data_IF_492070671630
#
_entry.id   IF_492070671630
#
_cell.length_a   1.000
_cell.length_b   1.000
_cell.length_c   1.000
_cell.angle_alpha   90.00
_cell.angle_beta   90.00
_cell.angle_gamma   90.00
#
_symmetry.space_group_name_H-M   'P 1'
#
loop_
_entity.id
_entity.type
_entity.pdbx_description
1 polymer ?
#
# COMPACT_ATOMS: atom_id res chain seq x y z
N UNK A 1 -17.60 -8.49 -10.81
CA UNK A 1 -17.70 -9.25 -9.62
C UNK A 1 -17.30 -7.92 -8.68
N UNK A 2 -18.68 -7.86 -7.52
CA UNK A 2 -18.03 -6.60 -6.79
C UNK A 2 -17.25 -7.19 -5.85
N UNK A 3 -16.56 -6.46 -5.70
CA UNK A 3 -15.70 -6.82 -4.38
C UNK A 3 -16.58 -6.97 -2.93
N UNK A 4 -16.58 -7.87 -2.25
CA UNK A 4 -16.96 -7.95 -1.53
C UNK A 4 -16.89 -6.88 -0.02
N UNK A 5 -17.79 -6.76 0.70
CA UNK A 5 -17.41 -5.57 1.84
C UNK A 5 -16.20 -5.55 1.95
N UNK A 6 -15.73 -4.46 2.04
CA UNK A 6 -13.62 -4.45 1.60
C UNK A 6 -12.76 -5.16 2.51
N UNK A 7 -12.88 -5.66 3.37
CA UNK A 7 -12.74 -6.74 4.62
C UNK A 7 -11.81 -5.86 5.49
N UNK A 8 -11.70 -4.48 4.67
CA UNK A 8 -10.89 -3.84 5.52
C UNK A 8 -11.12 -3.56 7.10
N UNK A 9 -10.04 -4.65 8.05
CA UNK A 9 -10.06 -4.79 9.29
C UNK A 9 -9.93 -3.51 10.23
N UNK A 10 -9.42 -2.66 9.84
CA UNK A 10 -8.72 -1.06 9.90
C UNK A 10 -9.20 -0.34 9.76
N UNK A 11 -9.84 0.88 10.00
CA UNK A 11 -10.17 2.20 9.63
C UNK A 11 -10.14 3.48 10.70
N UNK A 12 -10.46 4.32 10.15
CA UNK A 12 -10.05 5.61 10.88
C UNK A 12 -9.53 6.93 10.40
N UNK A 13 -10.34 8.44 10.58
CA UNK A 13 -9.52 9.38 10.33
C UNK A 13 -9.65 10.34 11.50
N UNK A 14 -8.67 11.00 11.30
CA UNK A 14 -8.18 11.82 12.40
C UNK A 14 -7.95 12.91 11.64
N UNK A 15 -7.43 14.53 12.24
CA UNK A 15 -6.79 15.71 12.21
C UNK A 15 -5.71 15.51 12.77
N UNK A 16 -4.33 15.14 11.91
CA UNK A 16 -2.67 15.91 12.05
C UNK A 16 -1.71 16.73 11.67
N UNK A 17 -1.22 17.30 12.31
CA UNK A 17 -0.35 18.45 12.06
C UNK A 17 0.96 18.05 11.23
N UNK A 18 1.02 16.62 10.86
CA UNK A 18 1.83 16.27 9.74
C UNK A 18 1.61 16.12 8.11
N UNK A 19 0.21 16.45 7.91
CA UNK A 19 -0.29 16.99 6.59
C UNK A 19 -0.68 18.13 6.45
N UNK A 20 -0.32 18.94 5.48
CA UNK A 20 -1.15 19.76 5.42
C UNK A 20 -2.51 20.03 4.33
N UNK A 21 -2.62 18.76 3.54
CA UNK A 21 -3.74 18.25 3.11
C UNK A 21 -4.77 17.20 3.00
N UNK A 22 -5.79 16.48 3.40
CA UNK A 22 -6.06 15.01 3.16
C UNK A 22 -5.47 14.45 2.22
N UNK A 23 -4.90 13.38 3.60
CA UNK A 23 -4.10 12.51 2.63
C UNK A 23 -4.70 11.37 3.32
N UNK A 24 -5.22 10.12 2.43
CA UNK A 24 -5.63 8.53 2.82
C UNK A 24 -4.34 7.73 2.85
N UNK A 25 -4.04 7.04 4.40
CA UNK A 25 -2.62 6.27 3.85
C UNK A 25 -3.38 4.69 3.63
N UNK A 26 -3.02 3.96 2.90
CA UNK A 26 -3.40 2.21 2.62
C UNK A 26 -2.31 1.96 3.22
N UNK A 27 -2.81 0.78 4.21
CA UNK A 27 -2.03 -0.50 4.64
C UNK A 27 -2.47 -1.77 3.30
N UNK A 28 -1.63 -2.16 3.14
CA UNK A 28 -1.69 -3.27 1.89
C UNK A 28 -1.02 -4.68 2.17
N UNK A 29 -1.33 -5.36 1.76
CA UNK A 29 -0.46 -6.66 1.85
C UNK A 29 -0.89 -6.96 0.07
N UNK A 30 0.60 -6.67 -0.77
CA UNK A 30 1.05 -7.09 -1.88
C UNK A 30 1.38 -8.51 -1.93
N UNK A 31 0.74 -9.54 -2.64
CA UNK A 31 1.37 -11.03 -3.01
C UNK A 31 2.08 -10.83 -4.27
N UNK A 32 3.03 -11.69 -4.23
CA UNK A 32 3.92 -11.78 -5.44
C UNK A 32 4.29 -13.38 -5.80
N UNK A 33 3.70 -13.60 -7.24
CA UNK A 33 4.30 -15.00 -7.33
C UNK A 33 6.08 -14.65 -8.04
N UNK A 34 6.72 -15.60 -7.21
CA UNK A 34 8.16 -15.42 -7.50
C UNK A 34 8.48 -17.14 -8.85
N UNK A 35 8.98 -16.98 -9.17
CA UNK A 35 9.49 -18.11 -10.15
C UNK A 35 10.85 -18.43 -10.53
N UNK A 36 11.49 -19.42 -10.21
CA UNK A 36 12.73 -19.45 -10.08
C UNK A 36 13.29 -20.38 -11.40
N UNK A 37 14.02 -19.74 -12.35
CA UNK A 37 14.55 -20.29 -13.84
C UNK A 37 15.52 -21.25 -12.96
N UNK A 38 15.73 -22.77 -12.57
CA UNK A 38 16.74 -23.46 -12.48
C UNK A 38 16.29 -24.70 -13.42
N UNK A 39 17.39 -25.13 -13.59
CA UNK A 39 17.16 -26.97 -14.01
C UNK A 39 15.85 -27.76 -13.73
N UNK A 40 14.83 -27.16 -12.46
CA UNK A 40 13.84 -27.41 -12.40
C UNK A 40 12.94 -26.26 -11.89
N UNK A 41 11.94 -25.71 -12.31
CA UNK A 41 11.34 -24.47 -12.43
C UNK A 41 10.35 -24.39 -11.04
N UNK A 42 10.72 -23.76 -10.29
CA UNK A 42 9.97 -23.43 -8.53
C UNK A 42 9.18 -22.21 -8.61
N UNK A 43 7.68 -22.67 -8.47
CA UNK A 43 7.09 -21.35 -8.16
C UNK A 43 6.92 -20.78 -6.43
N UNK A 44 7.25 -20.28 -6.24
CA UNK A 44 7.14 -19.21 -4.89
C UNK A 44 6.39 -18.20 -4.34
N UNK A 45 5.59 -18.36 -3.26
CA UNK A 45 5.05 -17.12 -2.87
C UNK A 45 5.50 -16.10 -1.99
N UNK A 46 5.30 -15.08 -1.88
CA UNK A 46 5.73 -13.91 -0.92
C UNK A 46 4.95 -13.11 -0.45
N UNK A 47 4.93 -12.67 0.33
CA UNK A 47 4.12 -11.18 0.58
C UNK A 47 4.79 -10.15 1.58
N UNK A 48 4.18 -9.13 1.31
CA UNK A 48 4.90 -7.58 1.68
C UNK A 48 4.21 -6.66 2.22
N UNK A 49 4.03 -6.37 3.49
CA UNK A 49 2.68 -5.42 4.01
C UNK A 49 3.81 -3.65 3.41
N UNK A 50 2.60 -3.05 2.71
CA UNK A 50 3.40 -2.08 2.63
C UNK A 50 2.39 -1.32 2.77
N UNK A 51 3.35 -0.07 3.14
CA UNK A 51 2.07 1.82 3.28
C UNK A 51 2.09 2.50 2.12
N UNK A 52 1.17 3.03 1.69
CA UNK A 52 1.06 3.82 0.66
C UNK A 52 0.35 5.01 1.57
N UNK A 53 0.95 6.32 1.14
CA UNK A 53 0.18 7.67 1.42
C UNK A 53 -0.05 8.30 -0.20
N UNK A 54 -1.68 8.51 -0.11
CA UNK A 54 -2.37 9.02 -1.14
C UNK A 54 -2.93 10.72 -1.02
N UNK A 55 -2.41 11.54 -1.86
CA UNK A 55 -2.76 12.73 -2.31
C UNK A 55 -4.32 12.58 -3.53
N UNK A 56 -5.37 12.74 -3.55
CA UNK A 56 -6.07 12.63 -4.81
C UNK A 56 -5.44 11.16 -5.10
N UNK A 57 -5.31 11.43 -6.26
CA UNK A 57 -5.15 10.06 -7.31
C UNK A 57 -3.77 9.96 -7.57
N UNK A 58 -3.12 10.21 -6.19
CA UNK A 58 -1.22 9.96 -6.81
C UNK A 58 -0.97 9.19 -4.82
N UNK A 59 0.41 8.14 -5.17
CA UNK A 59 0.95 8.24 -4.23
C UNK A 59 1.80 9.38 -4.16
N UNK A 60 2.15 9.44 -2.92
CA UNK A 60 2.79 11.10 -2.53
C UNK A 60 4.02 10.75 -1.52
N UNK A 61 3.68 9.61 -0.60
CA UNK A 61 4.59 9.11 0.10
C UNK A 61 4.44 7.25 0.28
N UNK A 62 5.18 6.61 0.61
CA UNK A 62 5.76 5.25 1.07
C UNK A 62 6.31 4.70 1.68
N UNK A 63 6.19 3.53 2.29
CA UNK A 63 7.11 2.88 3.40
C UNK A 63 7.30 3.49 4.71
N UNK A 64 8.95 3.96 4.92
CA UNK A 64 8.70 4.86 6.66
C UNK A 64 8.16 6.36 6.27
N UNK A 65 8.42 6.48 5.43
CA UNK A 65 7.69 8.23 5.04
C UNK A 65 6.23 7.84 5.23
N UNK A 66 4.97 7.25 4.43
CA UNK A 66 4.10 7.18 4.83
C UNK A 66 3.84 6.58 6.19
N UNK A 67 4.73 5.62 6.74
CA UNK A 67 4.59 5.20 8.44
C UNK A 67 4.55 6.48 8.95
N UNK A 68 5.42 7.41 9.10
CA UNK A 68 5.71 9.10 9.67
C UNK A 68 4.68 9.66 9.91
N UNK A 69 3.52 9.73 8.55
CA UNK A 69 2.59 10.59 8.61
C UNK A 69 1.41 9.67 9.47
N UNK A 70 1.21 8.60 9.12
CA UNK A 70 -0.03 7.37 10.09
C UNK A 70 0.54 7.23 11.71
N UNK A 71 2.20 7.42 11.85
CA UNK A 71 2.16 7.31 13.32
C UNK A 71 2.26 9.38 14.17
N UNK A 72 1.96 9.79 13.38
CA UNK A 72 1.72 11.20 13.49
C UNK A 72 0.59 11.04 15.07
N UNK A 73 0.79 11.47 16.02
CA UNK A 73 -0.45 11.84 17.02
C UNK A 73 -1.91 12.40 16.77
N UNK A 74 -2.83 12.48 16.75
CA UNK A 74 -4.17 12.93 16.56
C UNK A 74 -4.05 14.86 16.99
N UNK A 75 -4.29 15.68 16.44
CA UNK A 75 -4.48 17.11 17.38
C UNK A 75 -5.82 17.53 17.80
N UNK A 76 -6.89 16.64 17.37
CA UNK A 76 -8.29 17.12 17.90
C UNK A 76 -9.48 15.50 17.59
N UNK A 77 -9.85 15.75 18.36
CA UNK A 77 -11.17 14.57 18.15
C UNK A 77 -12.55 14.77 16.80
N UNK A 78 -12.36 14.15 15.92
CA UNK A 78 -13.71 14.45 15.13
C UNK A 78 -15.11 14.19 16.15
N UNK A 79 -16.15 14.88 15.16
CA UNK A 79 -17.64 14.45 15.78
C UNK A 79 -17.67 13.48 14.95
N UNK A 80 -18.06 11.80 15.39
CA UNK A 80 -18.42 10.61 14.82
C UNK A 80 -19.12 10.78 13.75
N UNK A 81 -20.18 11.87 13.04
CA UNK A 81 -20.66 11.89 11.44
C UNK A 81 -19.49 12.33 10.77
N UNK A 82 -18.84 13.05 10.97
CA UNK A 82 -17.62 13.88 9.97
C UNK A 82 -16.78 13.04 10.13
N UNK A 83 -16.30 12.25 10.98
CA UNK A 83 -15.10 10.96 11.37
C UNK A 83 -15.80 9.49 9.86
N UNK A 84 -17.18 9.10 10.12
CA UNK A 84 -17.64 8.41 9.37
C UNK A 84 -18.22 8.49 8.06
N UNK A 85 -18.28 9.67 7.85
CA UNK A 85 -18.09 10.02 6.51
C UNK A 85 -17.34 10.38 5.73
N UNK A 86 -15.97 10.85 6.37
CA UNK A 86 -14.83 10.73 5.33
C UNK A 86 -14.11 9.44 5.38
N UNK A 87 -13.79 8.09 6.21
CA UNK A 87 -14.15 6.86 6.24
C UNK A 87 -14.49 6.51 5.15
N UNK A 88 -16.20 6.77 4.94
CA UNK A 88 -16.64 6.19 3.56
C UNK A 88 -16.63 6.87 2.33
N UNK A 89 -16.24 8.09 2.62
CA UNK A 89 -15.82 8.76 1.74
C UNK A 89 -14.77 7.72 0.55
N UNK A 90 -13.36 7.79 1.61
CA UNK A 90 -12.21 6.64 1.75
C UNK A 90 -12.67 5.53 0.74
N UNK A 91 -13.56 4.80 1.46
CA UNK A 91 -13.54 3.34 1.04
C UNK A 91 -14.28 3.58 -0.49
N UNK A 92 -15.11 4.52 -0.48
CA UNK A 92 -15.84 4.96 -2.39
C UNK A 92 -15.22 5.11 -2.88
N UNK A 93 -13.69 5.79 -2.85
CA UNK A 93 -12.60 6.27 -4.09
C UNK A 93 -12.08 5.19 -3.76
N UNK A 94 -12.16 4.01 -3.21
CA UNK A 94 -10.48 2.79 -2.95
C UNK A 94 -10.92 2.08 -4.24
N UNK A 95 -11.39 1.70 -5.12
CA UNK A 95 -12.16 0.77 -6.33
C UNK A 95 -10.67 1.52 -7.42
N UNK A 96 -11.21 3.05 -7.57
CA UNK A 96 -10.48 3.64 -8.42
C UNK A 96 -9.15 3.85 -8.37
N UNK A 97 -8.57 4.02 -6.94
CA UNK A 97 -7.31 3.99 -6.33
C UNK A 97 -6.41 2.83 -6.29
N UNK A 98 -7.25 1.56 -6.18
CA UNK A 98 -7.04 0.14 -6.58
C UNK A 98 -6.13 0.45 -8.20
N UNK A 99 -7.25 0.45 -9.07
CA UNK A 99 -7.21 0.14 -10.40
C UNK A 99 -6.26 1.33 -10.96
N UNK A 100 -5.56 2.17 -10.58
CA UNK A 100 -4.67 3.39 -10.72
C UNK A 100 -3.48 3.03 -9.81
N UNK A 101 -3.28 4.54 -9.04
CA UNK A 101 -1.72 5.04 -8.79
C UNK A 101 -1.40 3.87 -7.53
N UNK A 102 -1.83 2.99 -6.99
CA UNK A 102 -1.76 1.45 -6.16
C UNK A 102 -0.91 0.70 -7.10
N UNK A 103 -2.07 0.13 -7.96
CA UNK A 103 -1.53 -0.84 -9.00
C UNK A 103 0.09 -0.37 -9.64
N UNK A 104 -0.30 0.81 -9.84
CA UNK A 104 1.04 1.33 -10.45
C UNK A 104 2.30 1.01 -9.52
N UNK A 105 2.10 1.86 -8.31
CA UNK A 105 2.99 1.34 -6.86
C UNK A 105 2.66 -0.02 -6.51
N UNK A 106 2.58 -0.75 -6.96
CA UNK A 106 2.28 -2.67 -6.92
C UNK A 106 2.96 -3.06 -7.60
N UNK A 107 3.15 -2.24 -8.96
CA UNK A 107 4.04 -2.93 -10.38
C UNK A 107 5.67 -2.25 -10.18
N UNK A 108 5.50 -1.39 -9.64
CA UNK A 108 6.75 -0.54 -9.24
C UNK A 108 7.64 -1.49 -8.10
N UNK A 109 7.23 -2.12 -7.39
CA UNK A 109 7.58 -2.65 -5.95
C UNK A 109 8.13 -3.96 -6.68
N UNK A 110 7.24 -4.49 -7.61
CA UNK A 110 7.56 -5.81 -8.17
C UNK A 110 8.99 -6.08 -8.71
N UNK A 111 8.93 -4.49 -9.88
CA UNK A 111 10.28 -4.58 -10.64
C UNK A 111 11.25 -4.13 -9.79
N UNK A 112 11.24 -3.65 -8.76
CA UNK A 112 12.49 -3.27 -7.60
C UNK A 112 13.09 -4.62 -6.77
N UNK A 113 11.74 -5.52 -6.48
CA UNK A 113 12.23 -6.94 -6.04
C UNK A 113 12.86 -7.60 -7.04
N UNK A 114 12.43 -7.36 -8.57
CA UNK A 114 13.56 -8.49 -9.15
C UNK A 114 14.81 -7.99 -9.15
N UNK A 115 15.06 -6.69 -9.37
CA UNK A 115 16.30 -5.68 -9.35
C UNK A 115 17.03 -6.14 -7.94
N UNK A 116 16.34 -6.29 -6.94
CA UNK A 116 16.76 -6.70 -5.60
C UNK A 116 17.03 -8.18 -5.44
N UNK A 117 16.43 -9.31 -5.94
CA UNK A 117 16.77 -10.37 -6.64
C UNK A 117 18.15 -10.64 -7.56
N UNK A 118 18.54 -9.43 -8.12
CA UNK A 118 19.21 -10.11 -9.33
C UNK A 118 20.66 -9.82 -8.60
N UNK A 119 20.50 -8.25 -7.73
CA UNK A 119 21.70 -7.97 -7.20
C UNK A 119 22.52 -9.05 -6.07
N UNK A 120 20.93 -9.73 -5.46
CA UNK A 120 21.45 -10.65 -3.95
C UNK A 120 22.43 -12.10 -4.94
N UNK A 121 21.85 -12.63 -6.07
CA UNK A 121 22.00 -13.68 -7.25
C UNK A 121 23.38 -13.35 -7.44
N UNK A 122 23.67 -11.90 -8.07
CA UNK A 122 25.17 -11.67 -8.40
C UNK A 122 26.75 -11.81 -7.09
N UNK A 123 25.81 -11.07 -6.31
CA UNK A 123 26.87 -11.38 -4.86
C UNK A 123 26.95 -12.88 -4.64
N UNK A 124 26.23 -13.61 -4.67
CA UNK A 124 26.19 -14.80 -3.73
C UNK A 124 26.50 -16.33 -5.37
N UNK A 125 27.16 -15.83 -6.51
CA UNK A 125 27.47 -15.99 -7.08
C UNK A 125 26.64 -17.89 -7.97
N UNK A 126 25.29 -16.98 -8.25
CA UNK A 126 24.23 -17.96 -8.06
C UNK A 126 23.80 -17.28 -9.73
N UNK A 127 23.44 -18.34 -10.74
CA UNK A 127 23.07 -18.05 -12.14
C UNK A 127 21.55 -18.49 -12.97
N UNK A 128 20.79 -18.64 -11.48
CA UNK A 128 19.45 -18.81 -11.74
C UNK A 128 18.75 -17.80 -12.01
N UNK A 129 17.81 -17.79 -13.06
CA UNK A 129 17.19 -16.45 -13.47
C UNK A 129 16.35 -16.54 -12.32
N UNK A 130 15.30 -15.30 -12.11
CA UNK A 130 13.75 -15.29 -11.18
C UNK A 130 12.72 -13.93 -12.06
N UNK A 131 12.06 -14.43 -12.08
CA UNK A 131 10.81 -13.39 -12.76
C UNK A 131 9.54 -13.27 -11.47
N UNK A 132 8.90 -12.28 -10.83
CA UNK A 132 8.51 -11.64 -10.12
C UNK A 132 7.32 -11.19 -11.05
N UNK A 133 5.95 -11.56 -10.44
CA UNK A 133 4.91 -11.34 -11.01
C UNK A 133 3.99 -11.06 -9.62
N UNK A 134 3.38 -9.31 -9.25
CA UNK A 134 2.34 -9.17 -8.55
C UNK A 134 1.35 -9.31 -8.37
N UNK A 135 0.00 -9.79 -7.80
CA UNK A 135 -1.29 -10.52 -7.48
C UNK A 135 -1.82 -8.99 -7.60
N UNK A 136 -2.94 -8.70 -8.47
CA UNK A 136 -3.41 -7.34 -8.45
C UNK A 136 -5.04 -7.56 -8.62
N UNK A 137 -5.58 -6.75 -7.99
CA UNK A 137 -5.62 -5.90 -6.76
C UNK A 137 -4.42 -6.34 -5.44
N UNK A 138 -3.74 -5.65 -4.82
CA UNK A 138 -3.51 -5.96 -3.69
C UNK A 138 -4.95 -6.20 -2.69
N UNK A 139 -4.64 -6.68 -1.47
CA UNK A 139 -5.10 -6.80 -0.49
C UNK A 139 -5.10 -5.41 0.53
N UNK A 140 -6.33 -4.26 1.05
CA UNK A 140 -6.33 -3.96 2.17
C UNK A 140 -6.76 -4.12 2.92
N UNK A 141 -5.36 -3.57 3.99
CA UNK A 141 -5.70 -4.90 4.91
C UNK A 141 -6.30 -3.21 6.30
N UNK A 142 -5.81 -1.55 5.84
CA UNK A 142 -6.19 -1.01 6.58
C UNK A 142 -6.38 0.09 6.10
N UNK A 143 -7.32 1.06 5.87
CA UNK A 143 -7.53 2.44 5.43
C UNK A 143 -8.00 3.65 6.35
N UNK A 144 -6.75 4.93 6.50
CA UNK A 144 -7.01 5.99 6.71
C UNK A 144 -7.31 7.16 6.90
N UNK A 145 -7.73 8.33 7.17
CA UNK A 145 -7.85 9.70 6.76
C UNK A 145 -7.20 10.67 7.28
N UNK A 146 -5.76 11.15 7.00
CA UNK A 146 -5.62 12.23 7.76
C UNK A 146 -6.07 13.90 7.33
N UNK A 147 -6.61 14.17 8.48
CA UNK A 147 -6.74 15.87 7.27
C UNK A 147 -6.15 16.65 8.51
N UNK A 148 -5.74 17.78 7.89
CA UNK A 148 -5.25 19.40 8.57
C UNK A 148 -5.50 19.16 10.02
N UNK A 149 -4.49 19.52 10.75
CA UNK A 149 -5.03 19.36 12.07
C UNK A 149 -4.07 20.58 12.69
N UNK A 150 -4.22 21.41 13.86
CA UNK A 150 -3.46 23.01 14.03
C UNK A 150 -2.56 22.18 15.09
N UNK A 151 -1.22 22.44 14.90
CA UNK A 151 0.05 21.91 16.12
C UNK A 151 -0.69 22.28 17.31
#
# INVERSE_FOLDING_TARGET
EALPDLGIGRVGAWPSAAVTQMTRVALLRIRYKLTVHARRERLLLAEEAALVALDSNAVIASGSEARALLASPATADLAPVARDRMINTAKAALPDLLGGPISDFVQKRAAELVEDHARLRAAAGSTSRVSVEPIIPPDVIGLFVLVPGEV
#
